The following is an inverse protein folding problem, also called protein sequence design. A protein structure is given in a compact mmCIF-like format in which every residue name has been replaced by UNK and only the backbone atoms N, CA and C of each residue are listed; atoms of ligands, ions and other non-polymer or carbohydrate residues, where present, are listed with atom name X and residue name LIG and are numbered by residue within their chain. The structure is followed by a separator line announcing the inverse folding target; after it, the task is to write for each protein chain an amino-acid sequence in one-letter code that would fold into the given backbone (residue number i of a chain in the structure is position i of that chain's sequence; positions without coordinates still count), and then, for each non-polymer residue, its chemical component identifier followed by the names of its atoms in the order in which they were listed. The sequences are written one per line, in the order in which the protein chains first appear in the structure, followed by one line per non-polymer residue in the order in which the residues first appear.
data_IF_451947251474
#
_entry.id   IF_451947251474
#
_cell.length_a   1.000
_cell.length_b   1.000
_cell.length_c   1.000
_cell.angle_alpha   90.00
_cell.angle_beta   90.00
_cell.angle_gamma   90.00
#
_symmetry.space_group_name_H-M   'P 1'
#
loop_
_entity.id
_entity.type
_entity.pdbx_description
1 polymer ?
#
# COMPACT_ATOMS: atom_id res chain seq x y z
N UNK A 1 -13.36 8.89 6.43
CA UNK A 1 -12.66 7.87 6.18
C UNK A 1 -12.42 7.31 7.34
N UNK A 2 -12.80 5.99 7.22
CA UNK A 2 -12.43 5.30 8.88
C UNK A 2 -11.28 4.40 8.43
N UNK A 3 -9.93 4.44 9.34
CA UNK A 3 -9.32 3.66 9.44
C UNK A 3 -8.66 3.02 10.40
N UNK A 4 -7.87 1.70 9.88
CA UNK A 4 -6.87 1.05 11.68
C UNK A 4 -5.61 0.73 10.79
N UNK A 5 -4.56 1.18 10.74
CA UNK A 5 -2.99 0.78 10.27
C UNK A 5 -2.67 0.12 11.31
N UNK A 6 -2.04 -1.50 11.10
CA UNK A 6 -1.32 -1.91 12.05
C UNK A 6 0.06 -2.34 11.12
N UNK A 7 1.10 -1.69 11.78
CA UNK A 7 2.56 -1.82 11.02
C UNK A 7 2.84 -3.49 10.90
N UNK A 8 2.26 -4.17 11.84
CA UNK A 8 2.83 -5.68 11.63
C UNK A 8 1.79 -5.93 11.02
N UNK A 9 0.60 -6.05 10.46
CA UNK A 9 -0.24 -6.38 9.57
C UNK A 9 0.30 -6.19 8.44
N UNK A 10 0.48 -5.26 7.82
CA UNK A 10 1.60 -4.62 7.02
C UNK A 10 2.71 -5.51 6.59
N UNK A 11 3.31 -5.62 7.65
CA UNK A 11 4.76 -6.15 7.26
C UNK A 11 4.64 -7.33 7.19
N UNK A 12 3.43 -7.81 7.91
CA UNK A 12 3.24 -9.62 7.59
C UNK A 12 2.59 -9.67 6.74
N UNK A 13 1.81 -8.77 5.53
CA UNK A 13 1.27 -8.90 4.19
C UNK A 13 2.07 -8.99 3.62
N UNK A 14 2.88 -8.16 3.37
CA UNK A 14 4.28 -8.10 2.72
C UNK A 14 5.63 -9.19 2.77
N UNK A 15 5.96 -9.40 3.81
CA UNK A 15 6.37 -11.05 4.20
C UNK A 15 6.08 -12.09 3.19
N UNK A 16 4.58 -12.29 3.75
CA UNK A 16 3.79 -13.17 2.86
C UNK A 16 3.40 -12.99 1.42
N UNK A 17 3.37 -12.17 0.43
CA UNK A 17 3.73 -11.66 -0.78
C UNK A 17 4.73 -11.93 -0.93
N UNK A 18 5.80 -11.73 -0.63
CA UNK A 18 7.34 -12.26 -1.17
C UNK A 18 7.67 -13.20 -1.17
N UNK A 19 7.24 -13.80 -0.34
CA UNK A 19 7.34 -15.34 -0.10
C UNK A 19 6.84 -16.17 -1.23
N UNK A 20 5.98 -15.57 -1.38
CA UNK A 20 4.73 -16.23 -2.42
C UNK A 20 5.41 -16.07 -3.68
N UNK A 21 5.63 -14.47 -4.17
CA UNK A 21 6.41 -13.74 -5.60
C UNK A 21 7.36 -15.19 -5.71
N UNK A 22 8.64 -14.97 -4.65
CA UNK A 22 9.93 -15.73 -5.05
C UNK A 22 9.61 -17.30 -5.35
N UNK A 23 8.88 -17.79 -4.69
CA UNK A 23 8.01 -19.22 -5.08
C UNK A 23 7.64 -19.49 -6.43
N UNK A 24 6.78 -18.25 -6.73
CA UNK A 24 6.32 -18.54 -8.27
C UNK A 24 7.16 -17.96 -8.92
N UNK A 25 8.48 -17.61 -8.94
CA UNK A 25 9.63 -16.78 -9.38
C UNK A 25 10.54 -17.95 -9.92
N UNK A 26 10.32 -18.87 -9.11
CA UNK A 26 11.55 -20.21 -9.03
C UNK A 26 10.83 -20.99 -10.00
N UNK A 27 9.52 -21.56 -9.98
CA UNK A 27 8.87 -21.94 -10.99
C UNK A 27 8.60 -21.71 -12.00
N UNK A 28 8.56 -20.13 -12.57
CA UNK A 28 8.39 -19.77 -13.39
C UNK A 28 9.81 -19.27 -14.24
N UNK A 29 11.04 -18.99 -13.78
CA UNK A 29 12.60 -19.23 -14.18
C UNK A 29 12.52 -20.87 -14.41
N UNK A 30 11.63 -21.55 -14.33
CA UNK A 30 12.70 -23.21 -14.27
C UNK A 30 11.54 -22.98 -16.12
N UNK A 31 10.48 -22.90 -16.05
CA UNK A 31 9.64 -22.69 -17.21
C UNK A 31 10.17 -22.06 -18.78
N UNK A 32 11.07 -21.33 -18.31
CA UNK A 32 11.57 -20.41 -18.64
C UNK A 32 12.80 -20.92 -19.64
N UNK A 33 13.65 -21.27 -18.45
CA UNK A 33 14.62 -21.97 -18.53
C UNK A 33 14.46 -23.58 -19.83
N UNK A 34 12.98 -24.37 -19.46
CA UNK A 34 13.00 -25.49 -20.22
C UNK A 34 12.66 -24.88 -21.36
N UNK A 35 11.74 -24.25 -21.98
CA UNK A 35 11.58 -23.41 -22.69
C UNK A 35 12.65 -22.49 -23.95
N UNK A 36 13.45 -22.01 -23.61
CA UNK A 36 14.59 -21.78 -24.20
C UNK A 36 15.29 -22.86 -24.77
N UNK A 37 15.71 -23.75 -23.47
CA UNK A 37 16.27 -24.75 -23.97
C UNK A 37 15.63 -25.76 -25.53
N UNK A 38 14.44 -25.81 -25.45
CA UNK A 38 13.41 -26.39 -26.17
C UNK A 38 13.78 -25.80 -27.98
N UNK A 39 13.37 -24.39 -27.53
CA UNK A 39 13.15 -23.48 -28.82
C UNK A 39 15.15 -23.22 -29.19
N UNK A 40 15.70 -23.27 -28.44
CA UNK A 40 17.29 -23.37 -29.07
C UNK A 40 17.70 -24.66 -29.35
N UNK A 41 16.90 -25.69 -29.63
CA UNK A 41 17.44 -26.86 -30.04
C UNK A 41 18.03 -27.56 -31.58
N UNK A 42 18.69 -27.30 -31.76
CA UNK A 42 19.13 -27.77 -33.09
C UNK A 42 18.96 -28.63 -34.14
N UNK A 43 18.25 -29.42 -33.21
CA UNK A 43 17.85 -30.79 -33.42
C UNK A 43 16.90 -30.81 -34.12
N UNK A 44 16.13 -30.31 -33.16
CA UNK A 44 14.68 -29.49 -33.98
C UNK A 44 13.82 -29.13 -35.15
N UNK A 45 14.40 -29.52 -36.12
CA UNK A 45 13.99 -29.32 -36.97
C UNK A 45 12.82 -29.15 -38.21
N UNK A 46 12.49 -28.22 -39.38
CA UNK A 46 11.62 -28.85 -40.22
C UNK A 46 10.38 -27.29 -39.71
N UNK A 47 9.27 -27.43 -40.77
CA UNK A 47 8.91 -26.35 -40.62
C UNK A 47 7.70 -26.59 -39.36
N UNK A 48 6.73 -27.34 -39.18
CA UNK A 48 6.28 -27.65 -38.28
C UNK A 48 6.75 -27.01 -37.00
N UNK A 49 8.26 -27.53 -36.58
CA UNK A 49 8.89 -27.26 -35.53
C UNK A 49 9.09 -26.24 -35.43
N UNK A 50 9.50 -25.00 -36.39
CA UNK A 50 9.61 -23.84 -36.45
C UNK A 50 8.23 -22.84 -35.67
N UNK A 51 7.29 -23.48 -36.72
CA UNK A 51 5.80 -23.04 -35.75
C UNK A 51 5.74 -23.21 -34.28
N UNK A 52 6.03 -24.56 -33.92
CA UNK A 52 5.84 -24.78 -32.75
C UNK A 52 7.11 -23.63 -31.98
N UNK A 53 7.79 -23.40 -31.84
CA UNK A 53 9.33 -22.88 -31.30
C UNK A 53 8.89 -21.42 -31.76
N UNK A 54 8.17 -20.96 -32.40
CA UNK A 54 7.66 -19.36 -32.47
C UNK A 54 6.28 -19.48 -31.58
N UNK A 55 5.47 -20.56 -31.34
CA UNK A 55 4.64 -20.34 -30.54
C UNK A 55 4.59 -20.30 -29.15
N UNK A 56 5.98 -21.15 -28.69
CA UNK A 56 6.36 -21.06 -27.48
C UNK A 56 6.91 -20.01 -27.44
N UNK A 57 7.19 -19.30 -28.05
CA UNK A 57 8.38 -17.63 -27.53
C UNK A 57 7.23 -16.33 -27.46
N UNK A 58 6.40 -16.34 -28.57
CA UNK A 58 5.23 -15.38 -28.60
C UNK A 58 4.41 -15.74 -27.83
N UNK A 59 3.66 -16.72 -27.51
CA UNK A 59 2.41 -16.93 -26.21
C UNK A 59 2.68 -17.47 -25.17
N UNK A 60 3.57 -18.43 -25.24
CA UNK A 60 4.28 -18.68 -23.55
C UNK A 60 5.57 -17.77 -23.25
N UNK A 61 6.08 -17.39 -23.60
CA UNK A 61 7.45 -16.35 -23.46
C UNK A 61 6.84 -15.30 -23.29
N UNK A 62 5.67 -14.83 -24.10
CA UNK A 62 5.36 -13.88 -23.73
C UNK A 62 4.77 -13.60 -22.32
N UNK A 63 3.49 -14.51 -21.86
CA UNK A 63 2.77 -14.38 -20.86
C UNK A 63 3.55 -14.89 -19.33
N UNK A 64 4.35 -15.70 -19.84
CA UNK A 64 5.54 -15.67 -18.73
C UNK A 64 6.13 -14.69 -18.23
N UNK A 65 6.23 -13.53 -19.27
CA UNK A 65 7.23 -12.44 -18.96
C UNK A 65 5.97 -11.37 -18.28
N UNK A 66 4.84 -11.78 -18.61
CA UNK A 66 3.78 -10.51 -17.99
C UNK A 66 3.53 -11.00 -16.66
N UNK A 67 3.72 -12.05 -16.25
CA UNK A 67 3.28 -12.90 -15.38
C UNK A 67 4.38 -12.31 -14.29
N UNK A 68 5.62 -12.30 -14.12
CA UNK A 68 6.66 -11.96 -13.70
C UNK A 68 6.53 -10.30 -13.55
N UNK A 69 6.34 -9.56 -14.62
CA UNK A 69 6.43 -8.18 -14.30
C UNK A 69 5.21 -7.56 -13.48
N UNK A 70 3.91 -8.49 -13.49
CA UNK A 70 2.62 -8.40 -12.74
C UNK A 70 3.45 -8.46 -11.05
N UNK A 71 4.00 -9.46 -11.09
CA UNK A 71 4.41 -9.87 -9.95
C UNK A 71 5.42 -8.57 -9.11
N UNK A 72 5.89 -7.99 -9.68
CA UNK A 72 7.53 -7.04 -9.80
C UNK A 72 6.89 -5.74 -9.33
N UNK A 73 5.84 -5.61 -10.06
CA UNK A 73 5.15 -3.92 -9.87
C UNK A 73 4.09 -4.15 -9.09
N UNK A 74 3.44 -5.48 -8.22
CA UNK A 74 2.09 -5.29 -6.83
C UNK A 74 3.94 -5.45 -5.63
N UNK A 75 4.52 -6.15 -6.02
CA UNK A 75 5.74 -6.15 -4.71
C UNK A 75 6.43 -4.80 -4.44
N UNK A 76 6.73 -4.01 -5.91
CA UNK A 76 7.31 -2.72 -5.72
C UNK A 76 6.21 -1.50 -5.33
N UNK A 77 4.81 -1.60 -5.71
CA UNK A 77 3.57 -0.62 -4.78
C UNK A 77 3.69 -1.07 -3.66
N UNK A 78 3.30 -2.57 -3.01
CA UNK A 78 3.51 -2.82 -1.70
C UNK A 78 4.33 -2.22 -1.08
N UNK A 79 5.51 -2.31 -1.23
CA UNK A 79 7.05 -1.76 -0.52
C UNK A 79 6.73 -0.59 -0.27
N UNK A 80 6.63 0.22 -1.41
CA UNK A 80 6.29 1.91 -1.18
C UNK A 80 5.68 2.48 -0.16
N UNK A 81 4.01 1.39 -0.62
CA UNK A 81 2.90 1.59 0.32
C UNK A 81 3.23 1.80 2.30
N UNK A 82 4.43 0.67 2.40
CA UNK A 82 5.16 0.17 3.51
C UNK A 82 6.10 1.46 3.81
N UNK A 83 6.89 1.82 2.74
CA UNK A 83 7.99 2.64 3.29
C UNK A 83 7.09 4.46 3.50
N UNK A 84 6.29 4.33 2.67
CA UNK A 84 6.04 6.10 3.25
C UNK A 84 5.16 6.16 4.16
N UNK A 85 4.79 5.21 4.75
CA UNK A 85 4.22 5.00 6.45
C UNK A 85 5.40 5.29 7.30
N UNK A 86 6.20 4.83 7.19
CA UNK A 86 7.41 5.30 7.91
C UNK A 86 7.68 6.75 8.17
N UNK A 87 7.47 7.60 7.37
CA UNK A 87 7.14 9.06 7.52
C UNK A 87 6.03 9.78 8.03
N UNK A 88 5.01 9.45 8.35
CA UNK A 88 4.13 9.61 9.27
C UNK A 88 4.28 9.08 10.72
N UNK A 89 4.33 7.31 11.02
CA UNK A 89 5.64 7.02 12.10
C UNK A 89 6.53 6.15 12.23
N UNK A 90 7.81 6.90 12.94
CA UNK A 90 8.75 5.83 12.80
C UNK A 90 8.54 4.58 13.28
N UNK A 91 7.22 4.18 14.28
CA UNK A 91 7.77 2.82 15.10
C UNK A 91 7.08 1.97 14.40
N UNK A 92 8.02 1.29 13.95
CA UNK A 92 7.65 -0.44 13.33
C UNK A 92 6.46 -1.13 13.85
N UNK A 93 6.13 -0.93 14.81
CA UNK A 93 4.91 -1.79 15.51
C UNK A 93 4.05 -0.44 15.94
N UNK A 94 3.79 0.35 15.24
CA UNK A 94 2.86 1.76 15.33
C UNK A 94 1.17 1.18 15.39
N UNK A 95 0.04 1.03 16.34
CA UNK A 95 -1.01 0.80 15.68
C UNK A 95 -1.82 2.44 15.70
N UNK A 96 -2.70 2.56 14.58
CA UNK A 96 -2.81 3.24 14.00
C UNK A 96 -4.60 3.76 14.30
N UNK A 97 -5.57 3.38 15.00
CA UNK A 97 -6.85 3.37 14.96
C UNK A 97 -7.21 4.59 15.00
N UNK A 98 -8.11 4.93 13.79
CA UNK A 98 -8.88 6.43 13.36
C UNK A 98 -10.10 6.59 14.78
N UNK A 99 -10.48 5.63 15.60
CA UNK A 99 -11.52 6.22 16.20
C UNK A 99 -10.47 6.27 17.35
N UNK A 100 -9.32 5.95 18.06
CA UNK A 100 -9.14 6.59 19.37
C UNK A 100 -8.78 7.85 19.41
N UNK A 101 -7.74 8.20 17.87
CA UNK A 101 -7.84 9.64 17.48
C UNK A 101 -8.62 10.63 18.07
N UNK A 102 -9.52 10.00 17.31
CA UNK A 102 -11.25 10.82 17.25
C UNK A 102 -11.59 11.18 18.95
N UNK A 103 -11.10 10.10 19.69
CA UNK A 103 -12.03 9.87 20.88
C UNK A 103 -11.25 10.47 21.89
N UNK A 104 -10.09 10.56 21.58
CA UNK A 104 -8.96 11.24 22.07
C UNK A 104 -8.76 12.77 21.90
N UNK A 105 -8.96 13.29 21.14
CA UNK A 105 -9.28 14.91 20.18
C UNK A 105 -10.39 15.28 21.25
N UNK A 106 -11.19 14.77 21.25
CA UNK A 106 -12.79 14.97 22.08
C UNK A 106 -12.25 14.99 23.66
N UNK A 107 -11.92 14.45 24.13
CA UNK A 107 -11.82 14.21 25.79
C UNK A 107 -10.69 15.21 25.66
N UNK A 108 -9.84 15.23 24.75
CA UNK A 108 -8.51 16.66 25.41
C UNK A 108 -9.17 18.12 24.88
N UNK A 109 -10.56 18.05 24.30
CA UNK A 109 -10.57 19.65 24.20
C UNK A 109 -11.78 19.52 25.25
N UNK A 110 -12.41 18.68 25.85
CA UNK A 110 -13.34 18.71 27.19
C UNK A 110 -12.18 19.00 27.86
N UNK A 111 -11.44 18.25 28.08
CA UNK A 111 -10.65 18.21 29.34
C UNK A 111 -9.94 19.70 29.72
N UNK A 112 -9.29 20.43 28.12
CA UNK A 112 -9.30 21.77 28.11
C UNK A 112 -10.36 22.57 28.55
N UNK A 113 -11.50 22.86 28.11
CA UNK A 113 -12.56 23.41 28.51
C UNK A 113 -12.98 23.43 29.80
N UNK A 114 -12.79 21.96 30.99
CA UNK A 114 -12.79 22.00 32.20
C UNK A 114 -11.72 22.87 33.21
N UNK A 115 -10.59 23.10 32.15
CA UNK A 115 -9.69 23.25 33.09
C UNK A 115 -9.59 24.98 33.34
N UNK A 116 -10.24 25.12 31.46
CA UNK A 116 -10.39 26.99 31.49
C UNK A 116 -11.56 27.21 32.39
N UNK A 117 -12.57 26.27 32.56
CA UNK A 117 -13.88 26.77 33.84
C UNK A 117 -13.49 26.98 35.35
N UNK A 118 -12.45 25.86 35.65
CA UNK A 118 -11.89 25.78 37.15
C UNK A 118 -10.90 27.10 37.01
N UNK A 119 -9.83 27.26 35.99
CA UNK A 119 -9.29 28.26 36.54
C UNK A 119 -10.14 29.86 36.54
N UNK A 120 -11.18 30.29 35.60
CA UNK A 120 -12.20 31.20 36.08
C UNK A 120 -12.60 31.29 37.37
N UNK A 121 -13.14 30.02 38.33
CA UNK A 121 -13.86 29.69 38.98
C UNK A 121 -12.80 30.04 39.84
N UNK A 122 -11.19 29.89 40.46
CA UNK A 122 -10.48 30.19 40.74
C UNK A 122 -9.95 31.73 41.19
N UNK A 123 -10.04 31.83 40.04
CA UNK A 123 -9.68 33.72 40.26
C UNK A 123 -10.60 34.29 40.32
N UNK A 124 -11.97 34.46 40.11
CA UNK A 124 -13.17 34.73 40.90
C UNK A 124 -13.43 34.63 42.76
N UNK A 125 -13.05 33.12 43.09
CA UNK A 125 -12.57 32.99 44.46
C UNK A 125 -11.52 33.92 44.90
N UNK A 126 -10.24 34.17 44.63
CA UNK A 126 -9.35 34.41 44.74
C UNK A 126 -9.95 36.06 44.72
N UNK A 127 -10.59 36.70 44.00
CA UNK A 127 -10.78 38.10 44.14
C UNK A 127 -11.42 38.47 45.16
N UNK A 128 -12.42 37.37 45.62
CA UNK A 128 -13.34 37.96 46.64
C UNK A 128 -13.04 38.07 47.82
N UNK A 129 -11.46 37.32 48.36
CA UNK A 129 -10.70 37.08 49.62
C UNK A 129 -9.63 37.88 49.67
N UNK A 130 -9.46 39.05 48.23
CA UNK A 130 -8.37 39.28 48.00
C UNK A 130 -8.04 40.66 49.61
N UNK A 131 -8.52 41.46 49.76
CA UNK A 131 -8.93 41.91 50.94
C UNK A 131 -8.13 41.82 52.59
N UNK A 132 -8.60 40.22 52.65
CA UNK A 132 -8.14 39.56 54.02
C UNK A 132 -6.63 38.54 53.27
N UNK A 133 -6.24 38.32 52.04
CA UNK A 133 -4.88 37.75 52.13
C UNK A 133 -4.53 37.60 50.48
N UNK A 134 -3.30 38.02 50.25
CA UNK A 134 -2.48 38.34 49.28
C UNK A 134 -2.45 36.87 48.59
N UNK A 135 -2.53 36.24 47.79
CA UNK A 135 -1.84 35.25 46.95
C UNK A 135 -1.92 35.38 45.45
N UNK A 136 -0.62 35.17 44.99
CA UNK A 136 -0.46 35.87 43.98
C UNK A 136 -0.73 34.08 42.80
N UNK A 137 -1.07 32.98 43.08
CA UNK A 137 -1.39 31.64 42.17
C UNK A 137 -0.43 31.25 41.82
N UNK A 138 -0.64 30.22 41.06
CA UNK A 138 0.53 29.68 39.89
C UNK A 138 -0.45 29.69 39.20
N UNK A 139 0.32 29.94 37.92
CA UNK A 139 -0.37 29.91 36.20
C UNK A 139 -0.22 28.59 35.88
N UNK A 140 -1.23 28.88 35.30
CA UNK A 140 -1.80 27.36 34.29
C UNK A 140 -1.99 27.66 32.98
N UNK A 141 -0.82 28.61 32.30
CA UNK A 141 -1.54 29.45 31.21
C UNK A 141 -0.73 27.88 30.29
N UNK A 142 0.94 27.52 30.94
CA UNK A 142 1.26 26.78 30.04
C UNK A 142 0.62 25.49 29.54
N UNK A 143 -0.03 25.36 30.93
CA UNK A 143 -0.79 23.69 30.75
C UNK A 143 -1.96 23.95 29.88
N UNK A 144 -2.88 24.64 29.90
CA UNK A 144 -3.92 25.54 28.62
C UNK A 144 -3.32 25.37 26.82
N UNK A 145 -1.81 25.39 26.73
CA UNK A 145 -1.19 25.98 25.89
C UNK A 145 -1.07 24.39 25.50
N UNK A 146 -0.44 23.99 26.12
CA UNK A 146 0.62 22.21 26.08
C UNK A 146 -1.08 21.41 25.31
N UNK A 147 -2.19 21.80 25.73
CA UNK A 147 -3.55 21.28 25.35
C UNK A 147 -3.75 21.11 24.05
N UNK A 148 -3.73 22.69 23.70
CA UNK A 148 -3.96 23.23 22.20
C UNK A 148 -2.92 22.19 21.27
N UNK A 149 -1.68 22.60 21.54
CA UNK A 149 -0.22 21.98 20.85
C UNK A 149 -0.94 20.28 20.85
N UNK A 150 -1.00 19.49 21.63
CA UNK A 150 -1.03 18.49 21.87
C UNK A 150 -2.97 18.20 21.10
N UNK A 151 -3.73 18.55 21.39
CA UNK A 151 -4.81 18.70 19.94
C UNK A 151 -4.60 19.10 18.91
N UNK A 152 -4.29 19.65 18.59
CA UNK A 152 -3.03 20.42 17.12
C UNK A 152 -2.07 19.11 16.87
N UNK A 153 -1.49 18.56 17.57
CA UNK A 153 -0.55 17.24 16.85
C UNK A 153 -1.23 16.38 16.68
N UNK A 154 -2.49 15.82 17.16
CA UNK A 154 -3.01 14.76 17.16
C UNK A 154 -3.86 14.94 15.39
N UNK A 155 -4.80 16.21 15.57
CA UNK A 155 -5.13 16.44 14.40
C UNK A 155 -4.06 16.23 13.21
N UNK A 156 -2.73 16.56 13.04
CA UNK A 156 -1.73 16.79 12.35
C UNK A 156 -1.59 15.21 11.94
N UNK A 157 -1.84 14.38 12.85
CA UNK A 157 -1.48 13.20 12.41
C UNK A 157 -2.22 12.22 11.84
N UNK A 158 -4.18 12.50 12.71
CA UNK A 158 -4.79 11.78 11.66
C UNK A 158 -5.47 12.36 10.58
N UNK A 159 -5.23 13.91 10.09
CA UNK A 159 -4.77 14.38 8.48
C UNK A 159 -3.92 14.01 7.66
N UNK A 160 -2.71 13.35 7.94
CA UNK A 160 -1.66 12.92 7.42
C UNK A 160 -2.16 11.70 7.19
N UNK A 161 -2.50 10.95 8.14
CA UNK A 161 -2.74 8.88 7.49
C UNK A 161 -4.09 9.31 6.51
N UNK A 162 -4.64 10.44 7.00
CA UNK A 162 -6.11 9.83 5.81
C UNK A 162 -5.44 10.59 4.78
N UNK A 163 -5.03 11.73 4.49
CA UNK A 163 -4.77 12.03 3.27
C UNK A 163 -3.75 10.99 2.42
N UNK A 164 -2.66 10.56 3.43
CA UNK A 164 -1.97 9.24 2.63
C UNK A 164 -2.65 7.97 2.23
N UNK A 165 -3.70 7.60 3.29
CA UNK A 165 -4.66 6.49 2.83
C UNK A 165 -5.23 7.08 1.53
N UNK A 166 -5.79 7.86 1.12
CA UNK A 166 -6.28 8.61 0.01
C UNK A 166 -6.07 8.82 -0.99
N UNK A 167 -4.30 9.37 -1.00
CA UNK A 167 -3.91 9.04 -2.51
C UNK A 167 -3.14 7.90 -2.86
N UNK A 168 -3.22 7.02 -1.71
CA UNK A 168 -2.57 5.17 -2.05
C UNK A 168 -3.83 4.65 -2.65
N UNK A 169 -5.23 4.84 -2.33
CA UNK A 169 -6.04 4.28 -2.48
C UNK A 169 -6.61 3.87 -4.30
N UNK A 170 -6.04 5.32 -5.05
CA UNK A 170 -6.51 5.54 -6.12
C UNK A 170 -5.46 4.63 -7.00
N UNK A 171 -3.82 5.31 -6.87
CA UNK A 171 -2.73 4.96 -7.18
C UNK A 171 -1.96 4.20 -7.67
N UNK A 172 -1.76 3.33 -6.36
CA UNK A 172 -0.81 2.04 -5.85
C UNK A 172 -0.62 1.12 -6.72
N UNK A 173 -2.15 1.02 -7.37
CA UNK A 173 -2.36 -0.46 -8.22
C UNK A 173 -2.76 -0.12 -9.84
N UNK A 174 -2.75 1.21 -9.93
CA UNK A 174 -3.60 1.42 -11.23
C UNK A 174 -2.13 0.89 -12.29
N UNK A 175 -1.04 0.75 -12.39
CA UNK A 175 0.06 0.13 -13.08
C UNK A 175 -0.63 -1.81 -13.02
N UNK A 176 -0.49 -2.15 -11.95
CA UNK A 176 -0.97 -3.19 -11.84
C UNK A 176 -2.09 -3.75 -12.49
N UNK A 177 -2.75 -2.74 -12.36
CA UNK A 177 -4.44 -3.29 -13.03
C UNK A 177 -4.81 -2.99 -14.29
N UNK A 178 -4.08 -2.38 -15.22
CA UNK A 178 -3.85 -2.15 -16.51
C UNK A 178 -2.96 -3.14 -17.07
N UNK A 179 -1.72 -3.49 -16.60
CA UNK A 179 -1.46 -4.81 -16.47
C UNK A 179 -2.01 -6.03 -16.66
N UNK A 180 -3.19 -6.16 -15.60
CA UNK A 180 -3.71 -7.36 -15.27
C UNK A 180 -4.77 -7.41 -16.33
N UNK A 181 -5.56 -6.76 -16.52
CA UNK A 181 -6.41 -6.19 -17.27
C UNK A 181 -5.93 -6.73 -18.65
N UNK A 182 -4.95 -5.74 -19.23
CA UNK A 182 -3.81 -6.89 -20.36
C UNK A 182 -3.81 -7.93 -20.38
N UNK A 183 -3.37 -8.32 -19.23
CA UNK A 183 -2.74 -10.28 -19.30
C UNK A 183 -4.28 -10.83 -19.43
N UNK A 184 -5.35 -10.52 -18.66
CA UNK A 184 -6.47 -11.48 -18.84
C UNK A 184 -7.12 -10.98 -20.48
N UNK A 185 -6.86 -10.15 -21.01
CA UNK A 185 -7.22 -9.63 -22.12
C UNK A 185 -6.70 -10.73 -23.30
N UNK A 186 -5.26 -11.10 -23.02
CA UNK A 186 -4.60 -11.75 -23.78
C UNK A 186 -4.51 -13.03 -23.29
N UNK A 187 -5.12 -13.35 -22.26
CA UNK A 187 -5.19 -14.87 -22.18
C UNK A 187 -6.70 -15.36 -22.84
N UNK A 188 -7.61 -14.05 -22.89
CA UNK A 188 -9.11 -14.29 -22.84
C UNK A 188 -8.95 -14.72 -25.06
N UNK A 189 -7.98 -13.98 -25.51
CA UNK A 189 -7.97 -13.94 -26.70
C UNK A 189 -7.37 -15.10 -27.07
N UNK A 190 -6.00 -15.59 -26.73
CA UNK A 190 -5.40 -17.13 -26.88
C UNK A 190 -6.48 -17.92 -26.87
N UNK A 191 -7.22 -17.96 -25.60
CA UNK A 191 -8.28 -19.13 -25.29
C UNK A 191 -9.31 -19.44 -26.28
N UNK A 192 -9.59 -18.00 -27.06
CA UNK A 192 -10.66 -17.93 -27.84
C UNK A 192 -10.42 -18.94 -29.38
N UNK A 193 -8.78 -18.84 -29.47
CA UNK A 193 -8.29 -19.49 -31.04
C UNK A 193 -7.87 -21.02 -30.65
N UNK A 194 -8.07 -21.61 -32.03
CA UNK A 194 -7.77 -23.20 -32.28
C UNK A 194 -6.62 -23.31 -32.00
N UNK A 195 -6.27 -24.05 -30.72
CA UNK A 195 -4.53 -24.39 -30.18
C UNK A 195 -4.03 -25.19 -31.09
N UNK A 196 -3.23 -24.66 -32.30
CA UNK A 196 -2.39 -25.03 -33.08
C UNK A 196 -1.10 -24.62 -33.58
N UNK A 197 0.06 -24.88 -32.25
CA UNK A 197 1.30 -25.01 -32.06
C UNK A 197 1.83 -25.25 -33.55
N UNK A 198 1.53 -26.43 -34.04
CA UNK A 198 2.14 -26.99 -35.55
C UNK A 198 1.76 -26.29 -36.80
N UNK A 199 1.40 -25.48 -36.49
CA UNK A 199 0.69 -24.52 -37.69
C UNK A 199 0.43 -23.19 -37.53
N UNK A 200 0.82 -22.41 -36.26
CA UNK A 200 1.58 -21.79 -35.90
C UNK A 200 1.79 -20.46 -37.18
N UNK A 201 1.65 -18.98 -36.73
CA UNK A 201 2.62 -18.63 -37.87
C UNK A 201 2.77 -16.99 -36.42
N UNK A 202 3.80 -16.48 -37.21
CA UNK A 202 4.63 -15.39 -36.44
C UNK A 202 3.22 -14.00 -36.15
N UNK A 203 3.19 -13.62 -35.34
CA UNK A 203 1.62 -12.97 -34.89
C UNK A 203 0.40 -13.44 -35.13
N UNK A 204 0.35 -14.77 -35.49
CA UNK A 204 -0.95 -14.99 -35.06
C UNK A 204 -2.19 -14.94 -33.61
N UNK A 205 -1.21 -14.32 -32.82
CA UNK A 205 -2.03 -13.54 -31.29
C UNK A 205 -1.63 -12.49 -31.16
N UNK A 206 -2.29 -11.43 -30.95
CA UNK A 206 -1.96 -9.90 -30.37
C UNK A 206 -1.33 -10.17 -29.53
N UNK A 207 -0.27 -9.04 -29.66
CA UNK A 207 0.46 -8.20 -28.68
C UNK A 207 0.18 -7.73 -27.70
N UNK A 208 0.77 -7.79 -25.86
CA UNK A 208 0.70 -7.21 -25.21
C UNK A 208 0.38 -5.76 -25.88
N UNK A 209 -0.94 -4.50 -25.91
CA UNK A 209 -1.18 -3.67 -26.23
C UNK A 209 -0.88 -3.42 -24.11
N UNK A 210 0.63 -2.44 -24.27
CA UNK A 210 0.96 -2.03 -22.97
C UNK A 210 0.58 0.16 -23.60
#
# INVERSE_FOLDING_TARGET
MSYSIKFDEISAAQQSTQTTISAWGDGMTSIQTALSALIGDSRLQGQTVSSIKSYLSEVHGTLLQTLQSLMNDYSASLLLYKDGYYQIDSNSHAQLPGQVFKTLQSELRLSQAHLKDQLELLQNARAKVSDLVHYSGVSHAKTVVDYSELITDINRLDEAIIQYESNHASQDLAAFKELLASTRALIAEYSSKPKRAGSYQVGDIGQLNT
#
